data_IF_023408656621
#
_entry.id   IF_023408656621
#
_cell.length_a   1.000
_cell.length_b   1.000
_cell.length_c   1.000
_cell.angle_alpha   90.00
_cell.angle_beta   90.00
_cell.angle_gamma   90.00
#
_symmetry.space_group_name_H-M   'P 1'
#
loop_
_entity.id
_entity.type
_entity.pdbx_description
1 polymer ?
#
# COMPACT_ATOMS: atom_id res chain seq x y z
N UNK A 1 32.51 4.46 -13.09
CA UNK A 1 31.48 2.99 -12.96
C UNK A 1 30.14 3.13 -13.95
N UNK A 2 31.09 2.32 -15.50
CA UNK A 2 29.74 2.16 -16.60
C UNK A 2 29.20 0.59 -15.84
N UNK A 3 28.33 1.11 -16.01
CA UNK A 3 26.73 -0.01 -15.50
C UNK A 3 27.00 -0.70 -17.43
N UNK A 4 26.56 -2.29 -16.95
CA UNK A 4 26.67 -3.12 -18.74
C UNK A 4 25.13 -2.25 -18.92
N UNK A 5 24.99 -2.59 -20.41
CA UNK A 5 23.67 -1.81 -21.32
C UNK A 5 22.69 -2.68 -20.65
N UNK A 6 22.51 -3.97 -20.08
CA UNK A 6 21.59 -4.64 -19.48
C UNK A 6 20.86 -3.66 -18.15
N UNK A 7 21.90 -3.50 -17.65
CA UNK A 7 21.70 -2.91 -15.92
C UNK A 7 20.76 -1.43 -16.14
N UNK A 8 21.15 -0.61 -17.25
CA UNK A 8 20.74 0.20 -17.67
C UNK A 8 19.31 0.15 -17.85
N UNK A 9 19.06 -0.68 -18.24
CA UNK A 9 17.03 -1.07 -19.17
C UNK A 9 16.42 -0.98 -17.77
N UNK A 10 16.86 -1.89 -16.81
CA UNK A 10 16.59 -2.58 -15.43
C UNK A 10 16.63 -1.20 -14.85
N UNK A 11 17.34 -0.11 -15.02
CA UNK A 11 17.41 1.09 -14.01
C UNK A 11 16.52 1.83 -14.29
N UNK A 12 15.79 1.98 -15.90
CA UNK A 12 14.97 2.52 -16.55
C UNK A 12 13.73 2.11 -16.12
N UNK A 13 13.26 0.85 -16.14
CA UNK A 13 12.10 0.34 -15.43
C UNK A 13 11.85 0.42 -14.46
N UNK A 14 12.94 0.15 -13.17
CA UNK A 14 12.80 0.53 -12.02
C UNK A 14 12.13 1.41 -11.71
N UNK A 15 12.78 2.75 -11.85
CA UNK A 15 12.09 4.25 -12.56
C UNK A 15 11.13 4.71 -12.82
N UNK A 16 10.72 4.11 -14.04
CA UNK A 16 9.11 4.04 -14.33
C UNK A 16 8.27 3.50 -13.79
N UNK A 17 8.73 2.22 -13.17
CA UNK A 17 8.03 1.79 -12.15
C UNK A 17 7.17 2.64 -10.97
N UNK A 18 8.64 3.18 -10.50
CA UNK A 18 8.39 3.84 -9.42
C UNK A 18 7.34 5.03 -9.16
N UNK A 19 7.68 5.59 -10.66
CA UNK A 19 6.67 6.55 -10.96
C UNK A 19 5.20 6.32 -10.99
N UNK A 20 5.24 5.50 -11.68
CA UNK A 20 3.98 4.94 -12.02
C UNK A 20 3.16 4.75 -11.05
N UNK A 21 3.87 3.87 -10.10
CA UNK A 21 3.19 3.25 -8.00
C UNK A 21 2.85 4.70 -7.86
N UNK A 22 3.65 6.06 -7.73
CA UNK A 22 3.22 6.98 -6.94
C UNK A 22 2.26 7.80 -7.94
N UNK A 23 1.64 7.79 -9.35
CA UNK A 23 0.70 8.62 -9.75
C UNK A 23 -0.30 7.85 -9.80
N UNK A 24 -0.07 6.46 -9.70
CA UNK A 24 -0.97 5.12 -9.91
C UNK A 24 -2.00 5.38 -8.38
N UNK A 25 -1.26 5.28 -7.26
CA UNK A 25 -1.66 5.34 -5.79
C UNK A 25 -2.49 7.09 -5.78
N UNK A 26 -1.40 8.02 -6.13
CA UNK A 26 -2.24 9.45 -5.91
C UNK A 26 -3.85 9.17 -6.75
N UNK A 27 -4.09 8.91 -7.79
CA UNK A 27 -5.33 8.84 -8.87
C UNK A 27 -5.96 8.02 -7.79
N UNK A 28 -5.73 6.60 -7.45
CA UNK A 28 -6.32 5.75 -6.87
C UNK A 28 -7.48 5.99 -5.59
N UNK A 29 -6.01 6.90 -4.59
CA UNK A 29 -6.75 6.88 -3.49
C UNK A 29 -7.78 8.26 -3.65
N UNK A 30 -7.69 9.39 -4.70
CA UNK A 30 -8.67 10.49 -4.75
C UNK A 30 -9.86 9.93 -5.05
N UNK A 31 -9.74 9.12 -6.08
CA UNK A 31 -11.12 8.39 -6.60
C UNK A 31 -11.49 7.55 -5.49
N UNK A 32 -10.79 6.61 -4.76
CA UNK A 32 -12.18 5.86 -3.67
C UNK A 32 -11.92 6.59 -2.42
N UNK A 33 -11.56 7.61 -2.34
CA UNK A 33 -12.37 8.58 -1.37
C UNK A 33 -13.19 9.21 -1.56
N UNK A 34 -13.10 9.71 -2.83
CA UNK A 34 -13.97 10.76 -3.59
C UNK A 34 -15.48 9.60 -3.58
N UNK A 35 -15.37 8.52 -4.42
CA UNK A 35 -16.62 7.27 -3.93
C UNK A 35 -16.90 6.88 -2.78
N UNK A 36 -15.71 6.82 -1.79
CA UNK A 36 -16.41 6.13 -0.92
C UNK A 36 -16.65 6.99 0.21
N UNK A 37 -16.58 8.69 0.07
CA UNK A 37 -17.42 9.17 0.65
C UNK A 37 -18.60 9.10 0.47
N UNK A 38 -19.12 9.21 -0.96
CA UNK A 38 -20.00 9.70 -1.47
C UNK A 38 -21.58 8.72 -1.13
N UNK A 39 -20.59 7.10 -1.35
CA UNK A 39 -21.67 5.95 -0.99
C UNK A 39 -21.45 5.75 0.18
N UNK A 40 -20.93 6.40 1.40
CA UNK A 40 -20.84 5.94 2.64
C UNK A 40 -20.11 4.99 2.90
N UNK A 41 -19.32 4.13 1.83
CA UNK A 41 -18.47 2.76 2.04
C UNK A 41 -16.83 2.94 2.91
N UNK A 42 -17.03 2.56 4.15
CA UNK A 42 -16.13 2.97 5.06
C UNK A 42 -14.55 1.94 4.27
N UNK A 43 -14.80 0.52 3.98
CA UNK A 43 -13.92 0.40 3.56
C UNK A 43 -12.89 1.00 2.39
N UNK A 44 -13.99 1.15 1.10
CA UNK A 44 -13.37 1.82 0.10
C UNK A 44 -13.45 3.24 0.38
N UNK A 45 -13.62 4.14 1.65
CA UNK A 45 -12.92 5.35 1.91
C UNK A 45 -11.90 4.98 2.52
N UNK A 46 -11.36 3.56 3.52
CA UNK A 46 -10.28 3.36 4.05
C UNK A 46 -8.77 3.06 3.45
N UNK A 47 -9.23 2.00 2.32
CA UNK A 47 -8.79 1.97 0.82
C UNK A 47 -8.15 3.28 0.15
N UNK A 48 -9.13 4.05 -0.20
CA UNK A 48 -8.46 5.20 -0.51
C UNK A 48 -7.27 5.76 0.10
N UNK A 49 -7.79 6.00 1.72
CA UNK A 49 -6.56 6.86 2.62
C UNK A 49 -5.41 6.37 2.58
N UNK A 50 -5.15 4.57 2.02
CA UNK A 50 -4.17 3.59 2.40
C UNK A 50 -3.36 3.75 1.16
N UNK A 51 -4.07 3.77 -0.50
CA UNK A 51 -3.26 4.43 -1.01
C UNK A 51 -2.46 6.11 -1.30
N UNK A 52 -2.44 7.15 -0.36
CA UNK A 52 -1.36 7.84 -0.01
C UNK A 52 -0.68 7.46 0.72
N UNK A 53 -1.30 6.45 1.89
CA UNK A 53 0.32 6.49 3.08
C UNK A 53 1.69 5.76 1.88
N UNK A 54 0.74 4.63 1.05
CA UNK A 54 1.44 3.77 -0.04
C UNK A 54 2.40 5.01 -1.30
N UNK A 55 1.72 5.80 -1.41
CA UNK A 55 2.49 6.60 -2.26
C UNK A 55 3.16 7.71 -1.51
N UNK A 56 3.30 8.49 -0.21
CA UNK A 56 4.62 8.38 0.60
C UNK A 56 5.20 7.37 0.61
N UNK A 57 5.11 6.14 1.24
CA UNK A 57 6.14 5.30 1.51
C UNK A 57 6.68 4.94 0.10
N UNK A 58 6.08 4.69 -1.15
CA UNK A 58 7.18 4.47 -2.03
C UNK A 58 7.87 5.79 -2.43
N UNK A 59 7.59 7.47 -2.14
CA UNK A 59 8.41 8.28 -2.25
C UNK A 59 9.96 8.58 -1.27
N UNK A 60 9.78 7.60 -0.39
CA UNK A 60 10.71 7.31 0.69
C UNK A 60 11.47 5.94 0.54
N UNK A 61 10.71 5.03 -0.17
CA UNK A 61 11.87 3.95 -0.75
C UNK A 61 12.49 4.38 -1.94
N UNK A 62 12.01 5.38 -2.96
CA UNK A 62 12.70 5.38 -4.22
C UNK A 62 14.19 6.88 -3.74
N UNK A 63 14.05 7.16 -2.61
CA UNK A 63 14.47 7.85 -1.94
C UNK A 63 16.23 7.25 -1.54
N UNK A 64 15.75 6.36 -1.00
CA UNK A 64 16.54 5.39 -0.25
C UNK A 64 17.19 4.44 -1.33
N UNK A 65 16.46 4.09 -2.37
CA UNK A 65 16.76 3.45 -3.56
C UNK A 65 18.06 4.45 -4.20
N UNK A 66 17.56 5.27 -4.36
CA UNK A 66 18.37 6.32 -5.05
C UNK A 66 19.70 6.64 -4.19
N UNK A 67 19.45 6.85 -2.67
CA UNK A 67 20.65 6.82 -2.09
C UNK A 67 21.75 5.40 -1.91
N UNK A 68 21.27 4.49 -1.77
CA UNK A 68 21.82 3.43 -1.68
C UNK A 68 22.74 2.78 -2.97
N UNK A 69 22.18 3.49 -3.90
CA UNK A 69 22.92 3.15 -5.48
C UNK A 69 23.93 4.65 -5.72
N UNK A 70 23.96 5.47 -5.38
CA UNK A 70 24.70 6.51 -4.87
C UNK A 70 26.11 6.31 -3.82
N UNK A 71 25.33 5.75 -2.66
CA UNK A 71 26.78 5.48 -1.95
C UNK A 71 26.34 3.89 -1.28
N UNK A 72 26.86 2.90 -1.62
CA UNK A 72 26.29 2.01 -1.09
C UNK A 72 27.67 1.63 0.26
N UNK A 73 26.35 1.30 1.37
CA UNK A 73 26.85 1.06 2.62
C UNK A 73 27.01 1.94 3.40
N UNK A 74 26.09 3.35 2.79
CA UNK A 74 26.26 4.08 3.70
C UNK A 74 24.78 4.10 4.70
N UNK A 75 25.04 4.95 6.08
CA UNK A 75 23.54 4.75 6.91
C UNK A 75 22.59 4.98 7.07
N UNK A 76 21.45 4.65 7.00
CA UNK A 76 20.13 5.54 6.75
C UNK A 76 20.20 6.72 6.87
N UNK A 77 19.71 7.51 5.73
CA UNK A 77 19.81 9.11 6.22
C UNK A 77 18.49 9.41 6.95
N UNK A 78 18.62 10.70 7.69
CA UNK A 78 17.83 11.45 8.41
C UNK A 78 16.04 11.19 7.59
N UNK A 79 16.30 11.85 6.15
CA UNK A 79 15.22 11.47 5.15
C UNK A 79 14.39 10.55 5.48
N UNK A 80 14.82 9.26 5.18
CA UNK A 80 14.62 7.91 5.17
C UNK A 80 14.48 7.06 6.49
N UNK A 81 14.35 7.52 7.67
CA UNK A 81 13.93 7.40 8.51
C UNK A 81 12.94 8.10 9.22
N UNK A 82 12.55 9.57 9.07
CA UNK A 82 11.63 10.44 8.84
C UNK A 82 10.33 9.76 7.97
N UNK A 83 11.01 9.73 6.42
CA UNK A 83 9.82 8.98 5.68
C UNK A 83 9.21 7.89 6.15
N UNK A 84 9.86 6.33 6.53
CA UNK A 84 9.26 5.09 7.30
C UNK A 84 8.82 5.69 8.88
N UNK A 85 8.88 7.01 9.79
CA UNK A 85 8.16 7.09 10.17
C UNK A 85 6.89 8.01 9.78
N UNK A 86 6.71 8.87 8.99
CA UNK A 86 5.87 9.48 8.39
C UNK A 86 4.19 8.16 8.21
N UNK A 87 5.43 7.66 7.29
CA UNK A 87 4.56 6.56 6.85
C UNK A 87 3.64 5.44 7.64
N UNK A 88 4.53 5.32 9.07
CA UNK A 88 4.19 4.25 9.89
C UNK A 88 3.11 4.98 10.78
N UNK A 89 3.50 6.47 11.02
CA UNK A 89 2.12 7.02 11.72
C UNK A 89 0.94 7.38 10.82
N UNK A 90 0.90 7.33 9.70
CA UNK A 90 0.09 7.60 8.76
C UNK A 90 -0.57 5.93 9.02
N UNK A 91 -0.47 4.81 8.75
CA UNK A 91 -1.12 3.24 9.36
C UNK A 91 -1.72 3.52 10.51
N UNK A 92 -1.23 3.36 11.40
CA UNK A 92 -1.62 3.76 12.93
C UNK A 92 -2.66 5.01 12.96
N UNK A 93 -2.68 6.29 11.98
CA UNK A 93 -4.10 6.72 12.03
C UNK A 93 -5.16 6.51 11.34
N UNK A 94 -4.93 5.42 9.99
CA UNK A 94 -6.01 5.01 9.54
C UNK A 94 -6.48 3.80 10.03
N UNK A 95 -5.62 3.34 10.85
CA UNK A 95 -6.09 2.36 11.44
C UNK A 95 -7.23 2.91 13.01
N UNK A 96 -6.64 3.72 13.40
CA UNK A 96 -7.87 4.46 14.51
C UNK A 96 -8.84 5.14 13.80
N UNK A 97 -8.73 5.49 12.94
CA UNK A 97 -9.74 6.29 11.71
C UNK A 97 -10.86 5.29 12.04
N UNK A 98 -10.42 4.12 11.05
CA UNK A 98 -11.46 2.85 10.43
C UNK A 98 -11.74 2.10 12.06
N UNK A 99 -11.20 1.99 12.87
CA UNK A 99 -11.49 1.40 14.03
C UNK A 99 -12.77 1.85 14.19
N UNK A 100 -12.99 2.87 14.99
CA UNK A 100 -13.76 4.05 15.46
C UNK A 100 -14.78 4.27 14.22
N UNK A 101 -14.70 4.43 13.48
CA UNK A 101 -15.94 4.56 12.01
C UNK A 101 -16.67 3.36 12.46
N UNK A 102 -16.03 2.18 12.01
CA UNK A 102 -16.84 0.88 12.27
C UNK A 102 -17.17 0.06 12.90
N UNK A 103 -16.62 0.58 14.20
CA UNK A 103 -17.62 0.54 15.68
C UNK A 103 -19.15 1.09 15.73
N UNK A 104 -18.88 2.36 15.14
CA UNK A 104 -20.00 3.32 15.35
C UNK A 104 -20.89 2.89 13.91
N UNK A 105 -20.48 2.58 12.75
CA UNK A 105 -21.18 2.22 11.70
C UNK A 105 -22.03 0.73 12.46
N UNK A 106 -21.24 -0.11 13.44
CA UNK A 106 -21.65 -1.46 13.53
C UNK A 106 -22.99 -1.33 14.61
N UNK A 107 -22.73 -0.06 15.74
CA UNK A 107 -23.54 0.20 16.71
C UNK A 107 -24.90 0.85 15.66
N UNK A 108 -24.57 1.69 14.40
CA UNK A 108 -25.62 2.53 14.18
C UNK A 108 -26.50 1.95 13.00
N UNK A 109 -26.41 0.00 13.00
CA UNK A 109 -26.63 -0.29 11.96
C UNK A 109 -26.60 0.34 10.52
N UNK A 110 -25.26 1.49 10.26
CA UNK A 110 -25.87 2.10 8.83
C UNK A 110 -24.85 1.34 8.05
N UNK A 111 -25.30 1.62 6.36
CA UNK A 111 -25.28 0.68 5.46
C UNK A 111 -24.75 1.62 4.46
N UNK A 112 -23.58 1.42 3.61
CA UNK A 112 -23.51 2.40 2.46
C UNK A 112 -24.65 2.11 1.12
N UNK A 113 -24.57 3.58 0.52
CA UNK A 113 -25.76 3.34 -0.43
C UNK A 113 -25.10 2.18 -1.72
N UNK A 114 -24.29 2.32 -1.82
CA UNK A 114 -23.40 0.81 -3.04
C UNK A 114 -22.04 0.98 -2.74
N UNK A 115 -21.32 -0.11 -3.12
CA UNK A 115 -20.08 -0.77 -3.50
C UNK A 115 -19.71 -0.98 -4.84
N UNK A 116 -20.35 -0.53 -5.84
CA UNK A 116 -19.77 -0.58 -7.13
C UNK A 116 -19.00 -0.82 -7.24
N UNK A 117 -18.29 1.30 -6.66
CA UNK A 117 -16.80 1.79 -6.84
C UNK A 117 -15.93 0.92 -6.69
N UNK A 118 -16.21 0.03 -5.30
CA UNK A 118 -15.15 -0.48 -4.48
C UNK A 118 -14.41 -2.09 -5.49
N UNK A 119 -15.91 -2.44 -6.07
CA UNK A 119 -15.08 -3.78 -6.98
C UNK A 119 -14.98 -3.46 -8.07
N UNK A 120 -15.06 -2.36 -8.73
CA UNK A 120 -14.25 -1.72 -10.02
C UNK A 120 -12.73 -1.42 -9.85
N UNK A 121 -12.64 -0.30 -8.68
CA UNK A 121 -11.59 0.20 -8.45
C UNK A 121 -10.47 -1.07 -7.67
N UNK A 122 -11.52 -2.09 -7.08
CA UNK A 122 -10.29 -3.27 -6.66
C UNK A 122 -9.89 -4.21 -7.83
N UNK A 123 -10.79 -4.20 -8.72
CA UNK A 123 -10.07 -5.05 -9.74
C UNK A 123 -8.97 -4.44 -10.62
N UNK A 124 -9.11 -3.28 -10.14
CA UNK A 124 -8.21 -2.04 -11.59
C UNK A 124 -6.81 -2.13 -10.74
N UNK A 125 -7.02 -2.43 -9.40
CA UNK A 125 -5.95 -2.65 -7.92
C UNK A 125 -5.38 -3.70 -8.22
N UNK A 126 -5.52 -4.38 -8.27
CA UNK A 126 -4.92 -6.06 -7.98
C UNK A 126 -4.28 -6.44 -9.52
N UNK A 127 -5.31 -5.73 -10.61
CA UNK A 127 -4.71 -6.16 -11.56
C UNK A 127 -3.06 -5.37 -12.21
N UNK A 128 -3.44 -3.94 -11.57
CA UNK A 128 -2.18 -3.36 -11.84
C UNK A 128 -1.25 -3.60 -10.33
N UNK A 129 -1.41 -4.04 -9.51
CA UNK A 129 -0.49 -4.24 -8.29
C UNK A 129 0.16 -5.59 -8.59
N UNK A 130 -0.49 -6.79 -9.87
CA UNK A 130 -0.13 -7.83 -10.23
C UNK A 130 0.98 -7.68 -10.69
N UNK A 131 1.00 -6.32 -11.70
CA UNK A 131 1.82 -6.06 -12.89
C UNK A 131 3.04 -5.60 -12.10
N UNK A 132 3.03 -4.33 -11.37
CA UNK A 132 3.57 -3.70 -10.41
C UNK A 132 4.72 -5.13 -9.93
N UNK A 133 4.17 -5.83 -9.08
CA UNK A 133 4.61 -6.60 -7.81
C UNK A 133 5.83 -7.49 -9.22
N UNK A 134 5.42 -7.95 -10.22
CA UNK A 134 5.98 -9.00 -11.11
C UNK A 134 6.95 -8.11 -12.13
N UNK A 135 7.04 -7.14 -12.02
CA UNK A 135 8.11 -6.31 -13.18
C UNK A 135 9.29 -6.14 -11.83
N UNK A 136 8.36 -4.92 -10.90
CA UNK A 136 9.77 -4.92 -9.73
C UNK A 136 10.63 -5.94 -9.28
N UNK A 137 9.96 -7.30 -8.94
CA UNK A 137 10.80 -8.41 -8.39
C UNK A 137 11.40 -9.27 -9.66
N UNK A 138 11.25 -8.69 -11.23
CA UNK A 138 11.85 -9.27 -11.90
C UNK A 138 13.31 -8.11 -12.10
N UNK A 139 13.61 -6.67 -11.74
CA UNK A 139 13.68 -5.60 -11.87
C UNK A 139 15.01 -5.49 -10.72
N UNK A 140 14.26 -5.90 -9.06
CA UNK A 140 14.96 -6.29 -8.13
C UNK A 140 16.34 -7.15 -8.32
N UNK A 141 15.76 -8.30 -8.85
CA UNK A 141 16.71 -9.45 -8.77
C UNK A 141 17.94 -9.51 -9.92
N UNK A 142 17.64 -8.88 -10.95
CA UNK A 142 18.48 -8.71 -11.82
C UNK A 142 19.49 -7.80 -11.90
N UNK A 143 18.83 -6.77 -10.69
CA UNK A 143 19.75 -5.46 -10.36
C UNK A 143 20.52 -5.51 -8.54
N UNK A 144 20.16 -6.96 -8.39
CA UNK A 144 20.23 -7.59 -7.10
C UNK A 144 20.22 -6.40 -5.84
N UNK A 145 18.97 -5.48 -5.82
CA UNK A 145 18.77 -4.53 -5.48
C UNK A 145 17.58 -5.00 -3.98
N UNK A 146 17.91 -5.32 -2.49
CA UNK A 146 16.88 -5.15 -2.08
C UNK A 146 16.07 -4.29 -1.32
N UNK A 147 16.07 -2.96 -2.27
CA UNK A 147 15.51 -1.59 -1.97
C UNK A 147 14.26 -1.73 -3.04
N UNK A 148 14.39 -2.34 -4.10
CA UNK A 148 13.14 -2.55 -5.15
C UNK A 148 12.61 -4.10 -4.75
N UNK A 149 13.45 -4.78 -4.24
CA UNK A 149 12.29 -5.95 -3.99
C UNK A 149 11.58 -5.86 -2.66
N UNK A 150 11.71 -4.92 -1.85
CA UNK A 150 11.32 -4.59 -0.81
C UNK A 150 9.96 -3.27 -1.09
N UNK A 151 10.40 -2.67 -2.35
CA UNK A 151 9.03 -2.32 -3.32
C UNK A 151 7.92 -2.74 -3.38
N UNK A 152 8.43 -3.68 -4.17
CA UNK A 152 7.74 -5.40 -4.84
C UNK A 152 6.88 -6.07 -3.12
N UNK A 153 7.03 -6.11 -2.08
CA UNK A 153 6.39 -6.51 -1.18
C UNK A 153 5.64 -5.74 -0.72
N UNK A 154 5.64 -4.22 -0.51
CA UNK A 154 4.68 -3.30 -0.16
C UNK A 154 3.52 -3.28 -1.10
N UNK A 155 3.92 -3.29 -2.43
CA UNK A 155 3.06 -3.56 -3.54
C UNK A 155 1.72 -4.83 -3.11
N UNK A 156 2.18 -5.83 -2.92
CA UNK A 156 2.11 -7.07 -2.42
C UNK A 156 0.83 -7.04 -1.16
N UNK A 157 0.84 -6.15 -0.11
CA UNK A 157 0.54 -5.51 0.86
C UNK A 157 -0.67 -4.98 0.28
N UNK A 158 -0.82 -3.95 -0.42
CA UNK A 158 -1.43 -3.45 -1.17
C UNK A 158 -2.79 -4.43 -2.14
N UNK A 159 -2.24 -5.34 -2.80
CA UNK A 159 -2.68 -6.33 -3.47
C UNK A 159 -3.44 -6.77 -2.31
N UNK A 160 -3.32 -7.04 -1.32
CA UNK A 160 -4.00 -8.06 -0.50
C UNK A 160 -5.52 -7.25 0.15
N UNK A 161 -5.06 -5.98 0.44
CA UNK A 161 -5.69 -4.87 0.43
C UNK A 161 -6.81 -4.71 -0.58
N UNK A 162 -6.69 -4.35 -1.19
CA UNK A 162 -7.33 -4.65 -2.91
C UNK A 162 -7.91 -5.93 -2.71
N UNK A 163 -7.76 -6.97 -2.80
CA UNK A 163 -8.64 -8.00 -2.37
C UNK A 163 -9.65 -7.91 -0.85
N UNK A 164 -8.85 -7.75 0.05
CA UNK A 164 -10.16 -7.82 1.07
C UNK A 164 -11.30 -6.48 0.88
N UNK A 165 -10.86 -5.27 -0.16
CA UNK A 165 -11.68 -4.17 -0.59
C UNK A 165 -12.76 -5.30 -1.76
N UNK A 166 -12.11 -6.32 -2.66
CA UNK A 166 -13.11 -6.60 -3.75
C UNK A 166 -13.93 -7.41 -3.07
N UNK A 167 -13.86 -8.37 -1.74
CA UNK A 167 -14.80 -9.32 -1.03
C UNK A 167 -15.94 -8.76 -0.25
N UNK A 168 -15.38 -7.79 0.42
CA UNK A 168 -16.04 -6.93 0.80
C UNK A 168 -17.02 -6.20 0.09
N UNK A 169 -16.84 -5.80 -0.87
CA UNK A 169 -17.73 -4.97 -1.45
C UNK A 169 -18.66 -5.76 -2.78
N UNK A 170 -18.03 -6.95 -2.91
CA UNK A 170 -18.86 -8.34 -3.47
C UNK A 170 -20.00 -8.67 -2.84
N UNK A 171 -19.15 -9.55 -1.57
CA UNK A 171 -19.89 -9.65 -0.45
C UNK A 171 -21.42 -9.30 0.09
N UNK A 172 -21.24 -7.68 -0.34
CA UNK A 172 -21.95 -7.01 -0.27
C UNK A 172 -23.08 -6.61 -0.96
N UNK A 173 -22.32 -6.23 -2.31
CA UNK A 173 -23.88 -6.35 -3.53
C UNK A 173 -24.20 -7.57 -3.95
N UNK A 174 -23.83 -8.73 -3.58
CA UNK A 174 -24.70 -10.14 -3.76
C UNK A 174 -25.46 -10.18 -2.44
N UNK A 175 -25.38 -10.15 -0.85
CA UNK A 175 -26.16 -10.12 -0.09
C UNK A 175 -26.96 -9.28 0.58
N UNK A 176 -26.57 -7.82 0.21
CA UNK A 176 -27.20 -6.87 1.14
C UNK A 176 -26.72 -7.06 2.41
N UNK A 177 -25.88 -7.60 3.31
CA UNK A 177 -25.82 -7.50 4.69
C UNK A 177 -25.05 -6.48 4.78
N UNK A 178 -26.19 -5.56 5.98
CA UNK A 178 -25.38 -4.21 6.35
C UNK A 178 -24.09 -3.78 6.85
N UNK A 179 -23.55 -5.02 7.65
CA UNK A 179 -22.37 -4.90 8.45
C UNK A 179 -21.14 -5.41 7.58
N UNK A 180 -21.15 -5.92 6.15
CA UNK A 180 -20.01 -6.53 5.45
C UNK A 180 -18.86 -5.17 5.35
N UNK A 181 -19.36 -4.47 5.13
CA UNK A 181 -18.42 -3.28 4.65
C UNK A 181 -18.01 -2.38 5.83
N UNK A 182 -18.45 -2.69 7.56
CA UNK A 182 -17.57 -2.20 8.52
C UNK A 182 -17.03 -3.20 8.65
N UNK A 183 -16.71 -4.71 8.67
CA UNK A 183 -15.95 -5.88 8.51
C UNK A 183 -15.01 -5.78 7.61
N UNK A 184 -14.74 -5.01 6.32
CA UNK A 184 -13.82 -4.68 5.34
C UNK A 184 -13.03 -3.72 6.01
N UNK A 185 -13.46 -2.34 6.44
CA UNK A 185 -12.79 -1.55 7.19
C UNK A 185 -12.26 -2.06 8.41
N UNK A 186 -12.34 -3.10 9.28
CA UNK A 186 -11.85 -3.54 10.09
C UNK A 186 -10.66 -4.61 10.18
N UNK A 187 -10.41 -5.20 8.70
CA UNK A 187 -10.27 -6.01 7.96
C UNK A 187 -8.85 -4.78 7.72
N UNK A 188 -9.10 -4.04 6.69
CA UNK A 188 -8.02 -2.58 6.62
C UNK A 188 -7.60 -1.64 7.62
N UNK A 189 -8.24 -1.64 8.78
CA UNK A 189 -7.56 -1.73 10.06
C UNK A 189 -6.34 -2.54 10.49
N UNK A 190 -6.90 -3.58 10.79
CA UNK A 190 -6.28 -5.02 11.11
C UNK A 190 -4.51 -4.61 10.22
N UNK A 191 -4.63 -4.56 8.89
CA UNK A 191 -3.50 -5.16 7.75
C UNK A 191 -3.07 -3.44 7.99
N UNK A 192 -3.57 -2.40 8.67
CA UNK A 192 -2.73 -1.24 8.27
C UNK A 192 -1.66 -1.02 10.01
N UNK A 193 -2.52 -1.61 11.04
CA UNK A 193 -1.76 -2.17 12.29
C UNK A 193 -0.37 -2.14 11.54
N UNK A 194 -0.36 -3.87 11.28
CA UNK A 194 0.59 -4.75 10.66
C UNK A 194 1.54 -3.51 10.30
N UNK A 195 1.42 -2.87 9.28
CA UNK A 195 1.95 -2.09 7.95
C UNK A 195 2.67 -0.91 8.91
N UNK A 196 1.69 -0.25 10.22
CA UNK A 196 1.97 0.82 10.97
C UNK A 196 3.78 0.51 11.63
N UNK A 197 3.24 -0.82 12.12
CA UNK A 197 4.74 -1.49 13.11
C UNK A 197 5.49 -1.86 12.12
N UNK A 198 5.47 -2.63 11.00
CA UNK A 198 6.50 -2.74 10.43
C UNK A 198 7.43 -1.58 9.85
N UNK A 199 6.90 -0.37 9.52
CA UNK A 199 7.80 0.75 9.23
C UNK A 199 8.07 1.45 10.24
N UNK A 200 7.81 1.57 11.42
CA UNK A 200 8.65 1.99 13.12
C UNK A 200 9.52 0.95 13.28
N UNK A 201 9.36 -0.24 12.75
CA UNK A 201 10.19 -1.35 12.99
C UNK A 201 11.44 -0.92 12.08
N UNK A 202 11.16 -0.61 11.01
CA UNK A 202 12.22 -0.78 9.56
C UNK A 202 12.62 0.97 9.77
N UNK A 203 12.35 1.92 10.45
CA UNK A 203 13.11 2.70 10.99
C UNK A 203 13.66 3.06 11.83
N UNK A 204 13.93 2.01 12.81
CA UNK A 204 14.07 1.68 14.25
C UNK A 204 15.86 0.91 13.89
N UNK A 205 15.76 0.57 12.33
CA UNK A 205 17.11 -0.09 12.48
C UNK A 205 17.06 -1.48 12.34
N UNK A 206 15.53 -1.97 12.26
CA UNK A 206 15.34 -3.43 12.09
C UNK A 206 15.88 -3.72 10.49
N UNK A 207 16.69 -4.57 10.17
CA UNK A 207 17.14 -4.63 9.27
C UNK A 207 16.16 -5.99 8.58
N UNK A 208 15.85 -6.36 7.48
CA UNK A 208 14.90 -7.34 6.70
C UNK A 208 15.10 -8.76 7.97
N UNK A 209 14.62 -8.71 8.64
CA UNK A 209 14.29 -10.42 9.27
C UNK A 209 13.75 -10.78 8.39
N UNK A 210 14.14 -11.66 7.29
CA UNK A 210 13.29 -12.27 6.86
C UNK A 210 12.43 -13.64 8.22
N UNK A 211 11.72 -13.34 8.41
CA UNK A 211 11.32 -14.67 9.10
C UNK A 211 11.37 -15.55 7.96
N UNK A 212 12.29 -16.21 8.61
CA UNK A 212 12.62 -17.60 8.25
C UNK A 212 12.47 -18.31 9.20
N UNK A 213 10.97 -19.07 9.38
CA UNK A 213 10.51 -19.89 10.75
C UNK A 213 9.27 -19.01 11.18
N UNK A 214 8.21 -19.94 10.75
CA UNK A 214 7.60 -21.13 11.11
C UNK A 214 6.50 -21.30 10.36
#
# INVERSE_FOLDING_TARGET
MYLAPSDQRWYKLAFALAILTVAYNLLEGLVSVWFGAADESLTLFGFGLDSFIEMISGLGILAMVLRIWRYPGSPKGRFEKTALQITGTGFYGLTGILSVMALYNLSTQHKPETTLAGVVIAIISISLMWALIHYKTQAGVALGSEAILADAKCARVCMYMSGLLLLSSLVYTLSGIWFVDSLGALGLAYLSFTEGREAFAKANGAECACHAGS
#
